data_IF_159340139126
#
_entry.id   IF_159340139126
#
_cell.length_a   1.000
_cell.length_b   1.000
_cell.length_c   1.000
_cell.angle_alpha   90.00
_cell.angle_beta   90.00
_cell.angle_gamma   90.00
#
_symmetry.space_group_name_H-M   'P 1'
#
loop_
_entity.id
_entity.type
_entity.pdbx_description
1 polymer ?
#
# COMPACT_ATOMS: atom_id res chain seq x y z
N UNK A 1 32.80 4.82 -19.14
CA UNK A 1 32.83 5.30 -17.66
C UNK A 1 31.83 6.60 -17.39
N UNK A 2 31.59 7.12 -18.00
CA UNK A 2 30.69 8.62 -17.58
C UNK A 2 29.51 7.80 -17.42
N UNK A 3 29.04 6.99 -18.62
CA UNK A 3 27.40 6.56 -18.17
C UNK A 3 27.22 5.75 -16.87
N UNK A 4 28.14 4.78 -16.31
CA UNK A 4 28.08 3.78 -15.20
C UNK A 4 27.50 4.87 -14.43
N UNK A 5 28.90 5.74 -14.29
CA UNK A 5 28.95 6.79 -13.03
C UNK A 5 27.44 7.89 -12.84
N UNK A 6 26.90 7.97 -14.62
CA UNK A 6 25.96 8.93 -14.56
C UNK A 6 24.59 8.26 -13.82
N UNK A 7 24.50 6.45 -14.01
CA UNK A 7 23.48 5.52 -13.14
C UNK A 7 23.84 5.52 -12.20
N UNK A 8 25.33 5.22 -11.19
CA UNK A 8 25.08 5.34 -10.05
C UNK A 8 25.32 6.24 -9.36
N UNK A 9 25.54 7.62 -9.63
CA UNK A 9 24.87 9.37 -9.25
C UNK A 9 23.72 9.30 -8.86
N UNK A 10 22.62 8.61 -9.83
CA UNK A 10 21.55 8.73 -9.98
C UNK A 10 20.36 8.09 -9.11
N UNK A 11 21.43 6.83 -8.68
CA UNK A 11 20.60 6.17 -8.00
C UNK A 11 21.07 6.16 -6.53
N UNK A 12 22.42 7.15 -6.37
CA UNK A 12 22.44 7.15 -5.08
C UNK A 12 22.53 8.72 -4.45
N UNK A 13 21.73 9.43 -5.30
CA UNK A 13 21.32 11.19 -4.74
C UNK A 13 19.61 10.69 -4.49
N UNK A 14 20.08 11.90 -3.57
CA UNK A 14 18.45 12.34 -3.28
C UNK A 14 17.83 13.14 -4.02
N UNK A 15 17.09 12.57 -4.56
CA UNK A 15 15.83 13.18 -5.64
C UNK A 15 14.54 12.63 -5.41
N UNK A 16 13.54 13.10 -4.74
CA UNK A 16 12.36 12.01 -4.87
C UNK A 16 11.50 11.73 -6.21
N UNK A 17 11.60 13.20 -7.39
CA UNK A 17 11.05 12.74 -8.88
C UNK A 17 11.65 11.48 -9.67
N UNK A 18 13.04 11.65 -9.08
CA UNK A 18 14.03 10.33 -9.77
C UNK A 18 13.61 9.22 -9.43
N UNK A 19 13.63 9.29 -7.74
CA UNK A 19 12.87 8.16 -7.26
C UNK A 19 11.48 7.26 -7.72
N UNK A 20 10.93 8.40 -7.48
CA UNK A 20 9.50 8.23 -7.99
C UNK A 20 9.54 7.44 -9.50
N UNK A 21 10.36 7.97 -10.44
CA UNK A 21 10.24 7.39 -12.06
C UNK A 21 11.16 5.76 -12.34
N UNK A 22 12.13 5.99 -11.07
CA UNK A 22 13.44 4.26 -10.99
C UNK A 22 12.09 3.64 -10.95
N UNK A 23 11.44 4.11 -10.10
CA UNK A 23 10.43 2.74 -8.81
C UNK A 23 9.34 2.51 -9.91
N UNK A 24 8.54 3.23 -10.32
CA UNK A 24 7.53 3.10 -11.01
C UNK A 24 6.97 1.50 -11.50
N UNK A 25 7.70 1.17 -12.20
CA UNK A 25 7.57 -0.42 -12.47
C UNK A 25 7.29 -1.24 -11.37
N UNK A 26 7.74 -1.04 -10.11
CA UNK A 26 7.32 -1.64 -8.86
C UNK A 26 5.83 -1.32 -8.67
N UNK A 27 5.42 -0.49 -8.84
CA UNK A 27 3.96 -0.31 -8.62
C UNK A 27 3.01 -1.80 -9.52
N UNK A 28 3.79 -2.10 -10.64
CA UNK A 28 2.71 -3.12 -11.01
C UNK A 28 2.95 -4.91 -10.71
N UNK A 29 4.42 -4.78 -9.98
CA UNK A 29 5.16 -5.79 -8.97
C UNK A 29 3.87 -5.77 -7.68
N UNK A 30 3.56 -4.97 -6.83
CA UNK A 30 2.67 -4.45 -5.96
C UNK A 30 1.05 -4.92 -5.88
N UNK A 31 0.93 -4.03 -7.03
CA UNK A 31 -0.66 -4.44 -7.36
C UNK A 31 -0.55 -5.75 -7.66
N UNK A 32 0.32 -6.44 -8.09
CA UNK A 32 0.09 -7.78 -8.81
C UNK A 32 0.10 -9.00 -7.49
N UNK A 33 0.65 -8.70 -6.59
CA UNK A 33 0.93 -9.05 -5.31
C UNK A 33 -0.29 -8.99 -4.55
N UNK A 34 -0.80 -7.87 -4.86
CA UNK A 34 -2.07 -7.18 -3.78
C UNK A 34 -3.34 -8.11 -4.29
N UNK A 35 -3.43 -8.42 -5.70
CA UNK A 35 -4.46 -8.70 -6.02
C UNK A 35 -4.37 -10.76 -5.60
N UNK A 36 -3.19 -11.13 -5.75
CA UNK A 36 -3.12 -12.34 -5.22
C UNK A 36 -3.33 -12.90 -4.02
N UNK A 37 -3.44 -11.60 -3.17
CA UNK A 37 -3.38 -11.82 -1.62
C UNK A 37 -4.86 -11.72 -1.26
N UNK A 38 -5.52 -10.64 -1.59
CA UNK A 38 -6.91 -10.50 -1.52
C UNK A 38 -8.00 -11.34 -2.05
N UNK A 39 -7.49 -11.80 -3.13
CA UNK A 39 -8.23 -12.57 -3.66
C UNK A 39 -8.02 -14.24 -3.43
N UNK A 40 -7.31 -14.94 -3.29
CA UNK A 40 -6.90 -15.84 -2.08
C UNK A 40 -7.71 -15.45 -0.39
N UNK A 41 -7.41 -14.55 0.07
CA UNK A 41 -8.12 -14.31 1.75
C UNK A 41 -9.68 -14.35 1.33
N UNK A 42 -10.09 -13.66 0.58
CA UNK A 42 -11.19 -13.29 0.32
C UNK A 42 -12.05 -14.44 -1.03
N UNK A 43 -11.42 -15.49 -1.06
CA UNK A 43 -11.50 -16.85 -1.82
C UNK A 43 -12.49 -16.23 -3.26
N UNK A 44 -12.51 -15.30 -3.97
CA UNK A 44 -12.99 -15.19 -5.37
C UNK A 44 -12.31 -14.80 -6.16
N UNK A 45 -12.19 -16.00 -7.40
CA UNK A 45 -11.19 -15.72 -8.71
C UNK A 45 -11.43 -14.99 -9.44
N UNK A 46 -10.54 -14.20 -9.91
CA UNK A 46 -10.77 -14.17 -11.32
C UNK A 46 -10.20 -14.92 -12.49
N UNK A 47 -10.80 -14.68 -13.88
CA UNK A 47 -10.06 -14.96 -14.87
C UNK A 47 -8.84 -14.64 -15.39
N UNK A 48 -7.64 -15.20 -15.95
CA UNK A 48 -6.53 -14.80 -16.16
C UNK A 48 -6.76 -13.33 -17.17
N UNK A 49 -8.08 -13.24 -17.66
CA UNK A 49 -7.84 -11.74 -18.03
C UNK A 49 -8.46 -10.69 -17.59
N UNK A 50 -9.38 -10.90 -16.80
CA UNK A 50 -9.40 -10.03 -15.48
C UNK A 50 -7.95 -9.58 -14.19
N UNK A 51 -7.28 -10.35 -14.34
CA UNK A 51 -6.51 -9.97 -13.35
C UNK A 51 -5.53 -9.14 -14.25
N UNK A 52 -5.18 -9.45 -15.40
CA UNK A 52 -4.24 -8.96 -16.09
C UNK A 52 -4.84 -7.42 -16.31
N UNK A 53 -5.98 -7.57 -16.53
CA UNK A 53 -7.00 -6.00 -16.74
C UNK A 53 -6.88 -5.23 -15.23
N UNK A 54 -7.01 -6.09 -14.23
CA UNK A 54 -6.79 -5.16 -12.95
C UNK A 54 -5.46 -4.83 -12.72
N UNK A 55 -4.73 -5.72 -12.76
CA UNK A 55 -2.82 -5.02 -12.62
C UNK A 55 -2.81 -3.94 -13.52
N UNK A 56 -3.09 -3.88 -14.91
CA UNK A 56 -2.75 -2.59 -15.42
C UNK A 56 -3.82 -1.55 -14.97
N UNK A 57 -4.93 -1.77 -15.00
CA UNK A 57 -5.22 -0.55 -14.67
C UNK A 57 -5.11 -0.25 -13.44
N UNK A 58 -5.61 -0.52 -12.46
CA UNK A 58 -4.82 -0.16 -11.10
C UNK A 58 -3.39 0.28 -11.17
N UNK A 59 -2.34 -0.07 -11.36
CA UNK A 59 -1.13 0.36 -11.44
C UNK A 59 -1.01 1.46 -12.26
N UNK A 60 -1.67 1.44 -13.64
CA UNK A 60 -1.59 3.55 -14.38
C UNK A 60 -2.35 4.35 -13.30
N UNK A 61 -3.19 3.92 -12.53
CA UNK A 61 -4.12 5.12 -11.89
C UNK A 61 -3.33 5.53 -10.97
N UNK A 62 -2.43 4.40 -10.39
CA UNK A 62 -1.67 4.60 -9.23
C UNK A 62 -0.62 5.34 -9.28
N UNK A 63 0.07 5.13 -10.36
CA UNK A 63 1.18 5.78 -11.44
C UNK A 63 0.80 7.33 -11.32
N UNK A 64 -0.44 7.75 -12.48
CA UNK A 64 -1.07 8.82 -12.12
C UNK A 64 -1.55 9.77 -11.32
N UNK A 65 -2.13 9.09 -9.82
CA UNK A 65 -2.08 9.50 -8.72
C UNK A 65 -0.66 9.82 -8.01
N UNK A 66 0.41 9.22 -8.14
CA UNK A 66 1.85 9.59 -7.61
C UNK A 66 2.10 10.81 -8.29
N UNK A 67 2.07 10.86 -9.71
CA UNK A 67 2.89 12.18 -10.31
C UNK A 67 1.82 13.68 -10.19
N UNK A 68 0.41 13.13 -10.30
CA UNK A 68 -0.17 14.19 -10.27
C UNK A 68 -0.56 14.68 -8.54
N UNK A 69 -1.00 14.28 -7.93
CA UNK A 69 -1.20 14.49 -6.71
C UNK A 69 -0.25 14.59 -5.16
N UNK A 70 0.06 15.30 -4.48
CA UNK A 70 1.34 15.65 -3.46
C UNK A 70 0.70 14.44 -2.42
N UNK A 71 1.80 13.56 -2.01
CA UNK A 71 1.43 12.68 -1.03
C UNK A 71 0.90 13.65 0.30
N UNK A 72 -0.12 13.45 1.31
CA UNK A 72 -0.37 12.20 0.96
C UNK A 72 -1.79 11.95 0.35
N UNK A 73 -1.67 13.13 -0.46
CA UNK A 73 -3.62 13.03 -1.07
C UNK A 73 -3.96 11.68 -1.78
N UNK A 74 -2.37 11.56 -3.01
CA UNK A 74 -2.68 10.27 -3.67
C UNK A 74 -2.76 8.68 -3.15
N UNK A 75 -2.83 8.61 -1.82
CA UNK A 75 -2.94 7.37 -1.07
C UNK A 75 -4.82 7.01 -0.71
N UNK A 76 -5.59 8.06 -0.29
CA UNK A 76 -6.94 8.25 -0.28
C UNK A 76 -7.51 7.85 -1.55
N UNK A 77 -6.71 8.30 -2.42
CA UNK A 77 -7.64 8.01 -3.82
C UNK A 77 -7.55 6.94 -4.13
N UNK A 78 -6.00 6.18 -4.21
CA UNK A 78 -6.17 5.11 -4.42
C UNK A 78 -7.02 3.85 -3.67
N UNK A 79 -7.08 4.05 -2.30
CA UNK A 79 -8.19 3.74 -0.85
C UNK A 79 -9.27 3.49 -1.72
N UNK A 80 -9.74 4.58 -2.49
CA UNK A 80 -11.03 4.36 -3.30
C UNK A 80 -10.77 4.15 -4.63
N UNK A 81 -9.93 4.53 -5.50
CA UNK A 81 -10.00 3.82 -6.66
C UNK A 81 -9.68 2.36 -6.79
N UNK A 82 -9.19 1.59 -5.80
CA UNK A 82 -9.41 0.09 -5.53
C UNK A 82 -9.98 -0.44 -5.62
N UNK A 83 -11.36 -0.19 -4.25
CA UNK A 83 -12.33 -1.21 -4.48
C UNK A 83 -13.34 -0.69 -5.27
N UNK A 84 -13.41 0.29 -6.48
CA UNK A 84 -14.06 0.39 -7.62
C UNK A 84 -13.90 -0.11 -8.55
N UNK A 85 -12.18 -0.49 -8.64
CA UNK A 85 -11.33 -1.58 -9.60
C UNK A 85 -12.23 -2.90 -9.67
N UNK A 86 -12.15 -3.90 -8.27
CA UNK A 86 -12.24 -5.12 -7.85
C UNK A 86 -13.87 -4.96 -8.04
N UNK A 87 -15.04 -4.22 -7.86
CA UNK A 87 -16.13 -4.10 -8.29
C UNK A 87 -16.15 -4.21 -9.34
N UNK A 88 -16.00 -3.27 -10.64
CA UNK A 88 -16.04 -3.43 -11.94
C UNK A 88 -15.38 -4.61 -12.20
N UNK A 89 -14.38 -4.79 -11.89
CA UNK A 89 -13.94 -5.76 -12.71
C UNK A 89 -13.70 -7.50 -12.87
N UNK A 90 -13.54 -7.72 -11.17
CA UNK A 90 -13.89 -9.10 -10.59
C UNK A 90 -15.61 -8.96 -10.38
N UNK A 91 -16.54 -8.27 -10.12
CA UNK A 91 -18.16 -8.17 -10.08
C UNK A 91 -18.41 -9.13 -8.96
N UNK A 92 -17.65 -8.63 -7.62
CA UNK A 92 -17.81 -9.36 -6.42
C UNK A 92 -18.74 -7.96 -5.53
N UNK A 93 -19.41 -8.35 -4.53
CA UNK A 93 -19.95 -7.64 -3.50
C UNK A 93 -18.91 -6.80 -2.82
N UNK A 94 -19.92 -5.39 -2.93
CA UNK A 94 -19.23 -4.06 -2.59
C UNK A 94 -18.51 -4.34 -0.91
N UNK A 95 -18.86 -5.00 -0.21
CA UNK A 95 -18.55 -5.34 0.71
C UNK A 95 -17.25 -6.07 0.91
N UNK A 96 -17.14 -7.12 -0.22
CA UNK A 96 -15.59 -7.95 -1.07
C UNK A 96 -14.84 -7.29 -1.55
N UNK A 97 -15.37 -5.93 -1.85
CA UNK A 97 -14.09 -4.76 -2.55
C UNK A 97 -13.35 -3.88 -1.80
N UNK A 98 -14.44 -3.61 -0.63
CA UNK A 98 -13.97 -3.02 0.53
C UNK A 98 -12.75 -3.35 1.15
N UNK A 99 -13.09 -4.84 1.52
CA UNK A 99 -12.27 -5.96 2.33
C UNK A 99 -11.01 -5.85 1.85
N UNK A 100 -10.90 -6.12 0.26
CA UNK A 100 -9.98 -6.40 -0.26
C UNK A 100 -8.85 -5.45 -0.11
N UNK A 101 -9.19 -3.77 -0.24
CA UNK A 101 -8.21 -2.78 -0.07
C UNK A 101 -7.64 -3.13 1.39
N UNK A 102 -8.55 -3.04 2.29
CA UNK A 102 -8.44 -3.06 3.54
C UNK A 102 -7.57 -4.14 4.04
N UNK A 103 -7.69 -5.17 3.96
CA UNK A 103 -6.80 -6.70 4.24
C UNK A 103 -5.38 -6.02 3.56
N UNK A 104 -5.56 -6.21 1.97
CA UNK A 104 -4.25 -5.98 1.63
C UNK A 104 -3.47 -4.83 2.21
N UNK A 105 -4.02 -3.51 2.30
CA UNK A 105 -3.24 -2.74 2.79
C UNK A 105 -2.60 -2.56 4.31
N UNK A 106 -3.67 -3.67 5.76
CA UNK A 106 -2.89 -3.95 6.71
C UNK A 106 -2.01 -5.04 6.48
N UNK A 107 -2.16 -5.95 5.52
CA UNK A 107 -0.58 -7.14 5.35
C UNK A 107 0.58 -5.91 5.14
N UNK A 108 0.80 -5.14 4.15
CA UNK A 108 1.67 -4.25 3.75
C UNK A 108 2.31 -3.14 4.64
N UNK A 109 1.33 -2.85 5.53
CA UNK A 109 1.70 -2.22 6.98
C UNK A 109 2.37 -3.23 7.68
N UNK A 110 1.82 -4.46 7.74
CA UNK A 110 2.57 -5.22 8.97
C UNK A 110 3.54 -5.49 8.42
N UNK A 111 3.93 -5.85 7.46
CA UNK A 111 5.44 -6.16 6.82
C UNK A 111 5.94 -4.70 6.55
N UNK A 112 5.83 -3.52 6.18
CA UNK A 112 6.48 -2.77 5.77
C UNK A 112 6.86 -1.98 7.31
N UNK A 113 6.74 -1.86 8.21
CA UNK A 113 6.93 -1.05 8.78
C UNK A 113 8.18 -1.56 10.15
N UNK A 114 8.03 -3.23 9.93
CA UNK A 114 9.40 -3.74 10.66
C UNK A 114 10.57 -3.53 9.79
N UNK A 115 10.29 -3.88 8.26
CA UNK A 115 11.22 -3.94 7.39
C UNK A 115 11.80 -2.30 7.28
N UNK A 116 11.36 -1.43 7.33
CA UNK A 116 11.64 -0.41 7.00
C UNK A 116 12.44 -0.06 8.76
N UNK A 117 12.28 -0.24 9.86
CA UNK A 117 12.82 0.16 11.28
C UNK A 117 14.21 -0.93 11.41
N UNK A 118 13.82 -1.84 10.61
CA UNK A 118 15.40 -2.70 10.36
C UNK A 118 16.22 -1.86 9.50
N UNK A 119 15.89 -1.23 8.30
CA UNK A 119 16.41 -0.84 7.24
C UNK A 119 16.93 0.74 8.03
N UNK A 120 16.31 1.27 9.03
CA UNK A 120 17.15 2.70 9.47
C UNK A 120 18.02 1.93 10.22
N UNK A 121 18.21 1.05 11.54
CA UNK A 121 18.79 0.83 12.38
C UNK A 121 20.27 0.16 11.32
N UNK A 122 19.97 -0.52 10.74
CA UNK A 122 20.99 -1.06 9.88
C UNK A 122 22.28 -0.18 9.15
N UNK A 123 21.28 1.01 8.71
CA UNK A 123 22.02 2.02 7.61
C UNK A 123 22.00 3.28 8.48
N UNK A 124 21.32 3.50 9.57
CA UNK A 124 21.64 4.43 10.37
C UNK A 124 21.07 5.96 9.91
N UNK A 125 20.44 5.37 8.98
CA UNK A 125 19.48 6.47 7.80
C UNK A 125 17.83 6.99 8.68
N UNK A 126 17.76 8.48 8.08
CA UNK A 126 16.44 8.40 8.10
C UNK A 126 15.08 7.91 6.77
N UNK A 127 14.36 7.55 7.57
CA UNK A 127 13.13 7.56 6.70
C UNK A 127 13.10 8.43 5.28
N UNK A 128 13.30 8.93 5.64
CA UNK A 128 12.62 10.18 4.57
C UNK A 128 13.87 9.76 3.60
N UNK A 129 15.46 9.88 3.79
CA UNK A 129 16.67 9.73 2.74
C UNK A 129 15.96 8.22 2.22
N UNK A 130 15.62 6.78 3.03
CA UNK A 130 14.92 5.30 2.28
C UNK A 130 14.20 5.65 1.25
N UNK A 131 13.24 7.10 1.33
CA UNK A 131 11.85 7.44 0.02
C UNK A 131 12.48 8.08 -0.84
N UNK A 132 13.68 9.14 -0.58
CA UNK A 132 14.20 9.94 -1.47
C UNK A 132 15.74 9.20 -2.40
N UNK A 133 16.38 8.47 -1.90
CA UNK A 133 16.89 7.89 -2.85
C UNK A 133 16.67 6.73 -3.56
N UNK A 134 16.99 6.36 -4.67
CA UNK A 134 15.83 5.13 -5.11
C UNK A 134 16.94 3.74 -5.11
N UNK A 135 17.81 3.64 -4.39
CA UNK A 135 19.08 2.28 -4.49
C UNK A 135 18.22 1.61 -3.22
N UNK A 136 17.84 2.96 -2.06
CA UNK A 136 17.34 2.48 -0.90
C UNK A 136 15.83 1.59 -1.18
N UNK A 137 15.15 2.69 -1.85
CA UNK A 137 13.63 2.39 -2.33
C UNK A 137 13.94 1.33 -2.99
N UNK A 138 14.56 1.17 -3.86
CA UNK A 138 14.10 -0.87 -4.65
C UNK A 138 14.95 -1.56 -3.97
N UNK A 139 15.70 -1.78 -3.03
CA UNK A 139 16.30 -2.27 -1.92
C UNK A 139 15.00 -2.50 -1.00
N UNK A 140 13.79 -1.89 -0.49
CA UNK A 140 13.27 -1.74 0.68
C UNK A 140 11.87 -2.47 0.02
N UNK A 141 11.99 -2.12 -1.40
CA UNK A 141 10.23 -2.48 -1.90
C UNK A 141 11.08 -4.20 -2.08
N UNK A 142 11.79 -4.66 -2.50
CA UNK A 142 12.02 -5.51 -3.21
C UNK A 142 11.76 -7.01 -1.80
N UNK A 143 12.62 -6.43 -0.59
CA UNK A 143 12.26 -7.23 0.66
C UNK A 143 10.81 -7.04 0.92
N UNK A 144 10.19 -6.03 1.15
CA UNK A 144 8.40 -6.04 1.42
C UNK A 144 8.29 -6.86 0.07
N UNK A 145 8.37 -7.30 -1.06
CA UNK A 145 7.45 -7.95 -2.11
C UNK A 145 7.62 -9.30 -1.91
N UNK A 146 8.95 -9.26 -1.47
CA UNK A 146 9.37 -11.10 -1.29
C UNK A 146 8.59 -11.28 -0.23
N UNK A 147 8.54 -11.10 0.94
CA UNK A 147 7.75 -11.14 2.42
C UNK A 147 6.14 -11.22 1.72
N UNK A 148 5.76 -10.41 1.16
CA UNK A 148 4.36 -10.51 0.94
C UNK A 148 4.54 -11.65 -0.02
N UNK A 149 5.34 -12.17 -1.14
CA UNK A 149 5.01 -13.40 -1.76
C UNK A 149 5.13 -14.47 -0.91
N UNK A 150 5.72 -14.55 -0.50
CA UNK A 150 5.94 -16.01 0.75
C UNK A 150 5.05 -16.22 1.93
N UNK A 151 4.08 -14.74 2.29
CA UNK A 151 2.76 -14.93 2.67
C UNK A 151 1.68 -15.87 1.77
N UNK A 152 1.52 -15.29 0.64
CA UNK A 152 1.07 -15.32 -0.30
C UNK A 152 0.63 -17.12 -0.49
N UNK A 153 2.07 -17.23 -0.84
CA UNK A 153 2.54 -18.99 -0.71
C UNK A 153 1.87 -19.51 0.54
N UNK A 154 2.45 -18.63 1.65
CA UNK A 154 1.75 -19.45 3.00
C UNK A 154 0.06 -19.96 2.99
N UNK A 155 -0.68 -18.65 2.29
CA UNK A 155 -1.97 -18.36 2.42
C UNK A 155 -2.84 -19.59 1.70
N UNK A 156 -2.09 -19.85 0.28
CA UNK A 156 -2.71 -21.08 -0.20
C UNK A 156 -1.94 -22.06 0.23
N UNK A 157 -1.00 -22.81 1.01
CA UNK A 157 -0.42 -23.76 1.54
C UNK A 157 -1.78 -24.31 2.90
N UNK A 158 -1.91 -23.40 3.20
CA UNK A 158 -2.96 -23.80 4.41
C UNK A 158 -3.95 -23.29 3.95
N UNK A 159 -4.99 -23.51 2.73
CA UNK A 159 -5.98 -22.89 2.21
C UNK A 159 -6.97 -21.79 3.11
N UNK A 160 -6.20 -20.93 3.38
CA UNK A 160 -6.56 -19.17 4.05
C UNK A 160 -7.66 -18.98 3.61
N UNK A 161 -9.06 -19.02 3.92
CA UNK A 161 -10.08 -18.26 3.44
C UNK A 161 -11.51 -17.44 4.09
N UNK A 162 -11.85 -16.88 4.17
CA UNK A 162 -12.53 -15.89 4.99
C UNK A 162 -14.30 -16.38 4.10
N UNK A 163 -14.57 -17.21 4.44
CA UNK A 163 -15.84 -17.86 3.94
C UNK A 163 -17.42 -17.61 4.74
N UNK A 164 -16.95 -16.61 5.95
CA UNK A 164 -17.59 -16.44 6.93
C UNK A 164 -18.71 -14.98 6.08
N UNK A 165 -18.13 -14.35 5.14
CA UNK A 165 -18.59 -13.47 4.60
C UNK A 165 -19.86 -13.68 3.57
N UNK A 166 -20.09 -14.91 3.22
CA UNK A 166 -20.92 -14.78 2.18
C UNK A 166 -22.37 -15.18 3.01
N UNK A 167 -22.16 -15.60 4.34
CA UNK A 167 -23.32 -15.84 5.41
C UNK A 167 -23.35 -14.63 5.92
N UNK A 168 -23.15 -13.44 5.46
CA UNK A 168 -23.79 -12.13 6.18
C UNK A 168 -24.95 -11.95 5.77
N UNK A 169 -26.11 -11.63 6.32
CA UNK A 169 -27.35 -11.08 5.72
C UNK A 169 -27.09 -9.36 5.08
N UNK A 170 -28.09 -9.03 4.20
CA UNK A 170 -27.77 -8.05 4.01
C UNK A 170 -27.56 -6.40 5.33
N UNK A 171 -28.77 -6.74 6.12
CA UNK A 171 -28.52 -5.72 7.11
C UNK A 171 -27.59 -5.24 7.58
N UNK A 172 -26.83 -6.62 8.12
CA UNK A 172 -25.63 -6.66 8.60
C UNK A 172 -24.16 -6.17 7.75
N UNK A 173 -24.19 -6.18 6.51
CA UNK A 173 -23.41 -5.92 5.15
C UNK A 173 -23.56 -4.29 5.68
N UNK A 174 -24.35 -3.61 5.32
CA UNK A 174 -24.52 -2.53 5.32
C UNK A 174 -24.12 -1.67 6.51
N UNK A 175 -24.31 -2.29 8.03
CA UNK A 175 -23.88 -1.82 9.02
C UNK A 175 -22.30 -1.69 8.78
N UNK A 176 -21.38 -3.01 8.60
CA UNK A 176 -19.85 -3.16 8.60
C UNK A 176 -19.68 -2.61 7.13
N UNK A 177 -20.18 -1.94 6.52
CA UNK A 177 -19.87 -0.80 5.16
C UNK A 177 -20.01 0.54 6.09
N UNK A 178 -21.26 0.91 6.87
CA UNK A 178 -21.01 2.02 7.38
C UNK A 178 -19.66 2.52 8.33
N UNK A 179 -19.64 1.42 9.27
CA UNK A 179 -19.01 1.24 10.02
C UNK A 179 -17.30 1.67 9.30
N UNK A 180 -16.73 0.80 8.04
CA UNK A 180 -15.50 0.90 7.02
C UNK A 180 -15.51 2.43 6.77
N UNK A 181 -16.80 2.79 6.11
CA UNK A 181 -16.73 4.63 5.29
C UNK A 181 -16.54 5.14 7.08
N UNK A 182 -17.15 5.25 8.15
CA UNK A 182 -16.86 6.15 9.01
C UNK A 182 -15.58 5.77 9.87
N UNK A 183 -14.74 4.89 9.61
CA UNK A 183 -13.33 4.45 10.07
C UNK A 183 -12.56 5.19 9.18
N UNK A 184 -12.79 5.36 7.48
CA UNK A 184 -11.52 5.88 6.90
C UNK A 184 -11.68 7.36 7.06
N UNK A 185 -13.17 7.84 7.39
CA UNK A 185 -13.22 9.18 7.63
C UNK A 185 -12.94 9.77 9.03
N UNK A 186 -12.14 8.96 9.92
CA UNK A 186 -11.61 9.17 11.04
C UNK A 186 -10.20 9.02 10.86
N UNK A 187 -10.08 8.17 10.21
CA UNK A 187 -8.63 8.56 9.73
C UNK A 187 -7.85 9.46 8.59
N UNK A 188 -8.65 10.03 8.12
CA UNK A 188 -8.80 11.39 6.91
C UNK A 188 -8.52 12.31 7.96
N UNK A 189 -9.18 12.22 8.99
CA UNK A 189 -9.36 13.59 10.22
C UNK A 189 -8.47 13.59 10.98
N UNK A 190 -8.19 12.18 11.26
CA UNK A 190 -6.94 12.03 12.62
C UNK A 190 -5.40 12.45 11.10
N UNK A 191 -5.33 12.11 10.24
CA UNK A 191 -4.16 12.77 9.75
C UNK A 191 -4.44 13.76 9.17
N UNK A 192 -5.41 15.08 9.33
CA UNK A 192 -5.18 15.92 8.42
C UNK A 192 -4.47 16.62 9.80
N UNK A 193 -5.62 16.20 10.94
CA UNK A 193 -4.90 17.22 12.33
C UNK A 193 -3.98 17.19 12.67
N UNK A 194 -2.85 15.85 12.65
CA UNK A 194 -1.84 15.30 12.76
C UNK A 194 -0.86 16.01 11.90
N UNK A 195 -0.90 16.36 10.62
CA UNK A 195 -0.08 17.51 10.02
C UNK A 195 -0.39 18.88 10.14
N UNK A 196 -1.38 19.08 10.60
CA UNK A 196 -1.36 20.95 11.36
C UNK A 196 -0.86 21.07 13.18
N UNK A 197 -0.73 19.44 13.56
CA UNK A 197 -0.14 20.20 15.16
C UNK A 197 1.35 18.85 15.20
N UNK A 198 1.78 18.48 13.94
CA UNK A 198 3.22 18.09 14.00
C UNK A 198 4.30 18.82 15.48
N UNK A 199 4.51 20.04 14.86
CA UNK A 199 5.56 20.64 15.89
C UNK A 199 5.10 21.13 17.28
N UNK A 200 3.56 20.98 18.17
CA UNK A 200 3.54 21.04 19.03
C UNK A 200 3.29 19.29 20.32
N UNK A 201 3.57 18.42 19.37
CA UNK A 201 3.23 17.38 19.83
C UNK A 201 4.27 16.89 20.85
N UNK A 202 4.09 16.49 22.25
CA UNK A 202 5.11 15.94 23.16
C UNK A 202 5.17 14.41 22.76
N UNK A 203 6.61 14.46 23.28
CA UNK A 203 7.74 13.40 22.36
C UNK A 203 7.23 11.76 23.05
N UNK A 204 6.43 11.65 23.97
CA UNK A 204 5.97 10.68 24.65
C UNK A 204 4.84 9.88 23.75
N UNK A 205 4.10 10.83 22.72
CA UNK A 205 3.41 10.01 21.67
C UNK A 205 4.19 9.42 20.50
N UNK A 206 5.36 9.37 21.03
CA UNK A 206 6.51 8.84 19.61
C UNK A 206 5.96 7.03 19.36
N UNK A 207 5.02 6.44 20.33
CA UNK A 207 4.46 5.00 19.73
C UNK A 207 3.45 5.36 18.46
N UNK A 208 2.87 6.50 18.42
CA UNK A 208 0.86 6.61 18.10
C UNK A 208 1.43 8.34 17.43
N UNK A 209 2.53 8.38 16.98
CA UNK A 209 3.22 9.15 16.30
C UNK A 209 2.80 9.46 14.73
N UNK A 210 1.96 10.06 14.56
CA UNK A 210 1.56 9.71 12.75
C UNK A 210 2.68 9.42 11.65
N UNK A 211 4.00 10.13 12.39
CA UNK A 211 4.98 9.88 12.01
C UNK A 211 5.37 8.39 11.85
N UNK A 212 4.90 7.57 12.59
CA UNK A 212 5.49 5.81 12.57
C UNK A 212 4.19 5.43 11.37
N UNK A 213 2.84 6.33 11.07
CA UNK A 213 1.84 5.56 10.36
C UNK A 213 1.85 6.80 9.00
N UNK A 214 2.35 7.75 8.98
CA UNK A 214 2.12 8.64 7.77
C UNK A 214 3.94 9.05 7.16
N UNK A 215 4.84 8.97 7.79
CA UNK A 215 6.30 8.80 7.15
C UNK A 215 6.57 7.55 6.42
N UNK A 216 5.63 6.64 6.47
CA UNK A 216 5.67 5.46 5.76
C UNK A 216 4.67 5.45 4.78
N UNK A 217 3.82 6.24 4.78
CA UNK A 217 2.51 6.31 3.96
C UNK A 217 1.95 7.93 3.41
N UNK A 218 3.01 8.74 3.41
CA UNK A 218 3.00 10.24 2.73
C UNK A 218 4.49 10.40 2.21
N UNK A 219 5.50 9.31 1.68
CA UNK A 219 6.07 9.55 0.86
C UNK A 219 7.08 8.19 -0.37
#
# INVERSE_FOLDING_TARGET
MEFLQTIWTALTTENEVMTKIICSPFTFIEVYISMLLFTTILNFKGSRSQNILYVLTFSLSSLISIHIIPTPYNTFINLIICPILVLVIFKTNILKAFLSEIITYLIFILIGIPIHNLLIIFYNISTNIINTIPIYKIFSSCIIYSVALILYITCLKFNINITLLDKFKRKTNSVILLNIFLGILSISIQSYIATLYIEVLPLRFNIVKPNNITLVFFN
#
